data_IF_656824440077
#
_entry.id   IF_656824440077
#
_cell.length_a   1.000
_cell.length_b   1.000
_cell.length_c   1.000
_cell.angle_alpha   90.00
_cell.angle_beta   90.00
_cell.angle_gamma   90.00
#
_symmetry.space_group_name_H-M   'P 1'
#
loop_
_entity.id
_entity.type
_entity.pdbx_description
1 polymer ?
#
# COMPACT_ATOMS: atom_id res chain seq x y z
N UNK A 1 -11.84 31.47 0.63
CA UNK A 1 -12.70 31.41 1.92
C UNK A 1 -13.66 30.13 2.62
N UNK A 2 -14.88 29.69 1.62
CA UNK A 2 -16.02 28.95 1.79
C UNK A 2 -15.28 27.39 1.20
N UNK A 3 -14.35 26.95 0.42
CA UNK A 3 -14.12 25.80 -0.14
C UNK A 3 -12.54 25.58 1.51
N UNK A 4 -11.60 26.63 1.91
CA UNK A 4 -10.57 26.04 2.33
C UNK A 4 -11.30 25.89 4.07
N UNK A 5 -12.90 26.00 4.22
CA UNK A 5 -13.74 26.11 5.75
C UNK A 5 -14.05 24.33 5.37
N UNK A 6 -13.40 24.04 4.10
CA UNK A 6 -14.08 22.84 3.90
C UNK A 6 -13.21 22.25 3.98
N UNK A 7 -11.99 21.90 3.44
CA UNK A 7 -10.85 21.19 4.03
C UNK A 7 -10.62 21.28 5.54
N UNK A 8 -11.21 20.14 6.26
CA UNK A 8 -10.95 20.02 7.69
C UNK A 8 -9.49 19.70 7.94
N UNK A 9 -8.44 20.05 8.54
CA UNK A 9 -6.72 19.79 8.42
C UNK A 9 -7.12 18.42 9.15
N UNK A 10 -6.70 17.58 8.15
CA UNK A 10 -6.78 16.04 8.92
C UNK A 10 -6.06 15.75 10.56
N UNK A 11 -7.12 15.22 11.35
CA UNK A 11 -6.76 15.03 12.60
C UNK A 11 -5.86 13.88 12.78
N UNK A 12 -4.67 13.50 13.49
CA UNK A 12 -3.76 12.38 13.93
C UNK A 12 -5.01 11.46 13.74
N UNK A 13 -6.21 11.57 14.59
CA UNK A 13 -7.16 10.15 14.40
C UNK A 13 -7.26 9.86 13.31
N UNK A 14 -7.54 10.61 12.76
CA UNK A 14 -8.39 10.72 11.13
C UNK A 14 -7.35 10.17 10.56
N UNK A 15 -6.18 10.42 10.24
CA UNK A 15 -4.99 9.70 9.54
C UNK A 15 -4.82 8.70 9.96
N UNK A 16 -4.69 8.15 11.25
CA UNK A 16 -4.60 6.90 11.94
C UNK A 16 -5.80 6.27 11.34
N UNK A 17 -6.86 6.52 11.45
CA UNK A 17 -7.93 5.58 11.24
C UNK A 17 -7.67 5.62 9.68
N UNK A 18 -7.89 6.13 9.33
CA UNK A 18 -7.76 5.98 7.38
C UNK A 18 -6.51 4.99 7.05
N UNK A 19 -5.41 5.29 7.41
CA UNK A 19 -4.22 4.29 7.13
C UNK A 19 -4.93 2.84 7.35
N UNK A 20 -5.39 3.03 8.99
CA UNK A 20 -5.62 1.58 9.52
C UNK A 20 -6.73 0.22 8.15
N UNK A 21 -7.66 1.38 7.63
CA UNK A 21 -8.24 0.69 6.50
C UNK A 21 -7.93 0.89 5.45
N UNK A 22 -7.31 1.82 5.23
CA UNK A 22 -6.10 1.25 3.75
C UNK A 22 -5.49 0.26 3.70
N UNK A 23 -4.97 -0.35 5.03
CA UNK A 23 -3.83 -0.77 5.10
C UNK A 23 -4.33 -2.66 5.19
N UNK A 24 -5.62 -2.13 5.89
CA UNK A 24 -6.04 -3.40 5.56
C UNK A 24 -6.53 -3.78 4.69
N UNK A 25 -7.42 -2.63 3.84
CA UNK A 25 -7.78 -2.83 2.31
C UNK A 25 -6.90 -3.37 1.50
N UNK A 26 -5.83 -2.42 1.00
CA UNK A 26 -4.44 -2.84 0.69
C UNK A 26 -3.73 -4.69 1.02
N UNK A 27 -3.70 -4.71 2.16
CA UNK A 27 -3.12 -6.22 2.57
C UNK A 27 -4.11 -7.09 2.85
N UNK A 28 -5.33 -7.15 2.83
CA UNK A 28 -6.40 -8.13 1.86
C UNK A 28 -6.62 -7.99 0.28
N UNK A 29 -6.18 -7.33 0.00
CA UNK A 29 -6.31 -7.08 -2.24
C UNK A 29 -5.47 -8.13 -2.22
N UNK A 30 -6.24 -9.11 -3.17
CA UNK A 30 -5.64 -10.25 -3.73
C UNK A 30 -4.98 -9.72 -4.53
N UNK A 31 -3.22 -9.84 -4.75
CA UNK A 31 -2.49 -9.19 -5.99
C UNK A 31 -1.30 -10.53 -6.07
N UNK A 32 0.07 -9.74 -7.03
CA UNK A 32 0.90 -10.40 -6.97
C UNK A 32 1.88 -10.87 -5.92
N UNK A 33 1.58 -9.62 -4.69
CA UNK A 33 2.40 -9.85 -3.80
C UNK A 33 1.67 -10.88 -2.74
N UNK A 34 0.81 -11.09 -2.71
CA UNK A 34 -0.16 -12.34 -1.75
C UNK A 34 0.01 -13.20 -2.37
N UNK A 35 -0.67 -13.55 -3.65
CA UNK A 35 0.17 -14.92 -4.56
C UNK A 35 1.33 -15.32 -4.18
N UNK A 36 2.42 -14.31 -3.77
CA UNK A 36 4.04 -15.18 -3.65
C UNK A 36 3.96 -15.24 -2.59
N UNK A 37 3.13 -14.43 -1.22
CA UNK A 37 3.16 -14.90 0.09
C UNK A 37 2.61 -16.15 -0.07
N UNK A 38 1.70 -16.78 -0.50
CA UNK A 38 0.96 -17.73 -0.15
C UNK A 38 1.74 -18.65 -0.99
N UNK A 39 2.37 -18.80 -2.20
CA UNK A 39 3.07 -19.76 -3.01
C UNK A 39 4.41 -19.90 -2.10
N UNK A 40 5.26 -19.07 -1.71
CA UNK A 40 6.10 -19.48 -1.14
C UNK A 40 6.09 -19.85 0.73
N UNK A 41 4.86 -19.52 1.56
CA UNK A 41 4.55 -20.38 2.52
C UNK A 41 4.23 -21.79 1.94
N UNK A 42 3.56 -21.75 0.90
CA UNK A 42 3.16 -23.37 0.52
C UNK A 42 4.38 -24.47 0.14
N UNK A 43 5.32 -23.72 -0.35
CA UNK A 43 6.55 -24.21 -1.38
C UNK A 43 7.83 -24.42 -0.16
N UNK A 44 7.69 -23.72 0.81
CA UNK A 44 8.79 -24.06 2.02
C UNK A 44 7.68 -24.12 3.38
N UNK A 45 7.49 -23.04 4.00
CA UNK A 45 6.76 -22.70 5.61
C UNK A 45 6.46 -21.19 5.91
N UNK A 46 5.65 -21.14 6.89
CA UNK A 46 5.25 -19.10 7.02
C UNK A 46 6.50 -18.26 6.88
N UNK A 47 7.43 -18.54 7.28
CA UNK A 47 8.76 -17.84 7.70
C UNK A 47 9.29 -17.72 6.56
N UNK A 48 9.23 -17.89 4.94
CA UNK A 48 9.67 -17.92 3.81
C UNK A 48 8.53 -16.81 3.19
N UNK A 49 6.96 -16.92 3.42
CA UNK A 49 5.97 -16.17 3.37
C UNK A 49 6.45 -15.01 4.05
N UNK A 50 6.39 -14.93 5.42
CA UNK A 50 6.62 -13.79 6.53
C UNK A 50 7.76 -12.84 5.49
N UNK A 51 8.61 -13.69 4.85
CA UNK A 51 10.07 -12.80 4.31
C UNK A 51 10.10 -11.97 3.27
N UNK A 52 8.78 -12.58 2.62
CA UNK A 52 7.96 -11.69 1.34
C UNK A 52 6.86 -10.75 1.81
N UNK A 53 6.42 -10.74 2.49
CA UNK A 53 4.95 -9.80 3.54
C UNK A 53 6.62 -8.80 4.22
N UNK A 54 7.58 -8.80 4.69
CA UNK A 54 8.08 -7.35 4.51
C UNK A 54 8.75 -6.51 3.61
N UNK A 55 8.51 -7.11 2.13
CA UNK A 55 9.26 -6.83 1.41
C UNK A 55 8.65 -5.26 1.17
N UNK A 56 7.48 -4.57 1.53
CA UNK A 56 6.70 -3.21 1.40
C UNK A 56 7.93 -2.40 2.28
N UNK A 57 8.78 -3.07 3.73
CA UNK A 57 9.32 -2.03 4.04
C UNK A 57 10.26 -1.47 3.51
N UNK A 58 10.99 -2.27 2.12
CA UNK A 58 12.17 -1.47 1.56
C UNK A 58 11.45 -1.03 0.39
N UNK A 59 10.85 -1.92 -0.40
CA UNK A 59 9.60 -0.65 -1.88
C UNK A 59 9.03 0.26 -1.33
N UNK A 60 7.96 0.34 -0.31
CA UNK A 60 7.39 1.42 -0.28
C UNK A 60 8.07 2.35 0.14
N UNK A 61 9.76 2.73 0.48
CA UNK A 61 10.13 3.90 1.41
C UNK A 61 10.27 4.66 0.25
N UNK A 62 11.02 4.08 -1.05
CA UNK A 62 11.01 4.97 -2.28
C UNK A 62 10.11 5.60 -3.41
N UNK A 63 9.45 4.22 -3.11
CA UNK A 63 7.92 4.59 -3.47
C UNK A 63 7.30 5.77 -3.32
N UNK A 64 7.23 6.37 -1.86
CA UNK A 64 6.15 7.10 -1.19
C UNK A 64 7.22 8.29 -1.13
N UNK A 65 8.34 8.23 -1.01
CA UNK A 65 9.03 9.58 -1.63
C UNK A 65 9.02 10.28 -3.09
N UNK A 66 9.32 9.33 -3.62
CA UNK A 66 8.71 9.85 -4.95
C UNK A 66 7.45 10.20 -5.19
N UNK A 67 6.65 9.66 -4.65
CA UNK A 67 5.15 9.95 -5.20
C UNK A 67 4.99 11.10 -4.27
N UNK A 68 5.25 11.56 -3.19
CA UNK A 68 5.10 12.84 -2.69
C UNK A 68 5.52 13.41 -3.35
N UNK A 69 6.92 13.57 -3.50
CA UNK A 69 8.26 14.70 -4.54
C UNK A 69 6.77 15.16 -5.80
N UNK A 70 6.43 13.94 -6.60
CA UNK A 70 5.81 14.28 -7.63
C UNK A 70 4.25 14.78 -7.33
N UNK A 71 3.87 14.79 -6.04
CA UNK A 71 2.88 15.00 -5.90
C UNK A 71 2.82 17.18 -5.90
N UNK A 72 3.72 17.02 -4.09
CA UNK A 72 4.57 18.42 -4.40
C UNK A 72 4.74 19.28 -5.47
N UNK A 73 5.34 18.54 -6.32
CA UNK A 73 5.26 19.58 -8.04
C UNK A 73 4.37 19.54 -8.61
N UNK A 74 3.38 18.86 -8.92
CA UNK A 74 1.98 18.80 -9.62
C UNK A 74 0.75 19.86 -8.69
N UNK A 75 1.19 20.04 -7.39
CA UNK A 75 0.39 20.75 -6.72
C UNK A 75 0.97 22.17 -7.17
N UNK A 76 1.86 22.44 -7.21
CA UNK A 76 2.31 23.90 -7.47
C UNK A 76 1.75 24.39 -9.03
N UNK A 77 0.87 23.65 -10.11
CA UNK A 77 0.55 23.80 -10.94
C UNK A 77 -0.92 24.23 -10.93
N UNK A 78 -1.26 25.48 -11.57
CA UNK A 78 -2.57 25.84 -10.95
C UNK A 78 -3.84 24.83 -11.56
N UNK A 79 -4.60 24.56 -10.57
CA UNK A 79 -5.87 23.48 -11.28
C UNK A 79 -5.24 21.93 -11.32
N UNK A 80 -4.37 21.72 -11.18
CA UNK A 80 -4.02 19.81 -11.24
C UNK A 80 -4.36 19.46 -9.69
N UNK A 81 -4.26 19.95 -8.60
CA UNK A 81 -4.37 19.49 -7.60
C UNK A 81 -5.91 19.04 -7.60
N UNK A 82 -7.08 19.90 -8.18
CA UNK A 82 -8.30 19.60 -8.28
C UNK A 82 -8.21 17.67 -9.53
N UNK A 83 -7.84 17.91 -10.23
CA UNK A 83 -7.56 16.66 -11.13
C UNK A 83 -6.97 15.63 -10.56
N UNK A 84 -6.05 15.51 -9.60
CA UNK A 84 -5.08 15.03 -9.16
C UNK A 84 -5.97 14.28 -7.68
N UNK A 85 -6.84 15.27 -7.25
CA UNK A 85 -7.73 14.76 -6.24
C UNK A 85 -9.21 14.07 -6.71
N UNK A 86 -9.65 14.09 -7.71
CA UNK A 86 -10.60 13.63 -8.67
C UNK A 86 -10.28 12.24 -9.01
N UNK A 87 -9.09 12.04 -9.53
CA UNK A 87 -8.11 10.93 -9.87
C UNK A 87 -8.16 9.89 -8.80
N UNK A 88 -7.64 10.59 -7.91
CA UNK A 88 -7.52 10.11 -6.25
C UNK A 88 -8.91 9.43 -6.63
N UNK A 89 -9.75 10.18 -6.02
CA UNK A 89 -11.34 9.20 -5.84
C UNK A 89 -11.80 8.24 -6.66
N UNK A 90 -11.42 8.99 -7.81
CA UNK A 90 -11.82 7.17 -9.05
C UNK A 90 -11.44 6.28 -8.73
N UNK A 91 -9.74 6.04 -8.38
CA UNK A 91 -9.02 5.12 -8.32
C UNK A 91 -9.22 4.70 -6.86
N UNK A 92 -9.97 5.14 -5.58
CA UNK A 92 -10.34 4.52 -4.51
C UNK A 92 -11.47 4.04 -4.83
N UNK A 93 -12.26 4.58 -5.44
CA UNK A 93 -13.57 3.64 -5.53
C UNK A 93 -13.49 2.57 -6.45
N UNK A 94 -12.87 2.84 -7.56
CA UNK A 94 -12.30 1.57 -8.43
C UNK A 94 -11.74 0.67 -7.76
N UNK A 95 -10.79 0.74 -6.38
CA UNK A 95 -9.53 -0.40 -6.06
C UNK A 95 -11.28 -0.86 -5.04
N UNK A 96 -11.92 -0.81 -4.36
CA UNK A 96 -13.33 -0.47 -3.49
C UNK A 96 -13.96 -1.91 -4.25
N UNK A 97 -14.33 -1.43 -5.29
CA UNK A 97 -14.89 -2.56 -6.28
C UNK A 97 -14.19 -3.46 -7.02
N UNK A 98 -12.96 -3.23 -7.12
CA UNK A 98 -12.06 -4.04 -7.77
C UNK A 98 -11.64 -5.50 -6.28
N UNK A 99 -11.81 -4.81 -4.71
CA UNK A 99 -11.75 -6.04 -3.84
C UNK A 99 -12.91 -6.40 -3.58
N UNK A 100 -14.24 -6.68 -4.03
CA UNK A 100 -14.95 -7.18 -4.11
C UNK A 100 -15.33 -8.16 -5.20
N UNK A 101 -14.50 -7.84 -6.40
CA UNK A 101 -15.05 -8.87 -7.25
C UNK A 101 -13.74 -9.28 -7.79
N UNK A 102 -12.69 -9.32 -7.09
CA UNK A 102 -11.49 -10.65 -7.23
C UNK A 102 -11.64 -11.65 -6.20
N UNK A 103 -12.58 -12.31 -6.67
CA UNK A 103 -12.83 -13.57 -6.14
C UNK A 103 -12.06 -15.06 -6.76
N UNK A 104 -11.48 -14.94 -8.15
CA UNK A 104 -11.04 -15.79 -8.54
C UNK A 104 -9.50 -15.09 -9.19
N UNK A 105 -8.47 -15.30 -8.52
CA UNK A 105 -7.25 -15.25 -8.79
C UNK A 105 -6.85 -17.00 -8.96
N UNK A 106 -6.97 -17.12 -10.59
CA UNK A 106 -5.49 -18.20 -10.66
C UNK A 106 -4.33 -17.72 -10.36
N UNK A 107 -3.57 -19.23 -8.93
CA UNK A 107 -2.93 -19.36 -8.96
C UNK A 107 -1.90 -19.63 -9.88
N UNK A 108 -0.87 -18.48 -10.57
CA UNK A 108 -0.20 -18.90 -10.97
C UNK A 108 1.23 -19.46 -10.56
N UNK A 109 1.80 -21.04 -11.16
CA UNK A 109 2.25 -21.66 -10.59
C UNK A 109 3.51 -21.02 -10.22
N UNK A 110 3.94 -20.55 -8.78
CA UNK A 110 5.55 -19.82 -9.13
C UNK A 110 6.65 -20.99 -9.08
N UNK A 111 7.61 -20.48 -9.82
CA UNK A 111 8.71 -21.87 -9.99
C UNK A 111 9.11 -21.70 -8.96
N UNK A 112 9.63 -23.20 -8.63
CA UNK A 112 10.54 -23.60 -7.44
C UNK A 112 11.18 -22.76 -6.72
N UNK A 113 11.08 -22.51 -5.88
CA UNK A 113 12.63 -21.50 -5.82
C UNK A 113 13.33 -21.60 -4.30
N UNK A 114 14.36 -21.14 -4.16
CA UNK A 114 15.11 -21.17 -2.60
C UNK A 114 14.80 -20.56 -1.41
N UNK A 115 14.11 -20.89 -0.40
CA UNK A 115 13.73 -19.89 1.03
C UNK A 115 14.50 -18.94 1.35
N UNK A 116 16.08 -19.02 0.42
CA UNK A 116 16.64 -17.65 0.99
C UNK A 116 16.33 -16.84 -0.11
N UNK A 117 15.89 -16.77 -0.83
CA UNK A 117 15.57 -16.28 -2.27
C UNK A 117 14.17 -15.04 -1.75
N UNK A 118 13.36 -15.42 -0.86
CA UNK A 118 11.79 -14.94 -0.94
C UNK A 118 12.08 -13.62 -0.69
N UNK A 119 12.48 -13.22 0.15
CA UNK A 119 12.47 -11.55 0.46
C UNK A 119 12.94 -10.95 -1.01
N UNK A 120 14.16 -11.29 -1.67
CA UNK A 120 14.57 -10.83 -2.95
C UNK A 120 13.22 -10.33 -4.15
N UNK A 121 12.85 -11.89 -4.30
CA UNK A 121 11.12 -12.19 -5.04
C UNK A 121 10.14 -11.22 -4.55
N UNK A 122 10.31 -10.95 -3.33
CA UNK A 122 9.27 -10.04 -3.13
C UNK A 122 9.59 -8.74 -3.14
N UNK A 123 10.37 -8.07 -2.73
CA UNK A 123 11.26 -6.96 -3.14
C UNK A 123 11.02 -7.13 -4.95
N UNK A 124 11.43 -7.48 -5.86
CA UNK A 124 10.87 -7.73 -7.23
C UNK A 124 9.81 -7.49 -7.21
N UNK A 125 9.23 -8.53 -6.83
CA UNK A 125 7.54 -8.56 -7.32
C UNK A 125 6.83 -7.00 -6.79
N UNK A 126 6.70 -6.50 -5.55
CA UNK A 126 6.25 -5.42 -5.21
C UNK A 126 7.12 -4.30 -6.09
N UNK A 127 8.04 -3.87 -6.15
CA UNK A 127 8.52 -3.02 -6.44
C UNK A 127 8.25 -2.49 -8.06
N UNK A 128 7.95 -3.72 -8.73
CA UNK A 128 7.36 -3.90 -10.41
C UNK A 128 6.08 -4.02 -10.42
N UNK A 129 5.33 -4.08 -9.48
CA UNK A 129 4.33 -4.32 -9.32
C UNK A 129 3.58 -2.74 -9.62
N UNK A 130 2.43 -2.22 -10.10
CA UNK A 130 1.65 -0.85 -10.29
C UNK A 130 0.94 -0.47 -9.54
N UNK A 131 0.65 -1.54 -8.24
CA UNK A 131 -0.10 -1.22 -7.30
C UNK A 131 0.46 -0.15 -6.36
N UNK A 132 1.27 -0.84 -5.49
CA UNK A 132 1.55 0.15 -4.86
C UNK A 132 2.34 1.61 -5.55
N UNK A 133 2.68 1.86 -6.78
CA UNK A 133 2.99 2.94 -7.16
C UNK A 133 1.61 4.01 -7.72
N UNK A 134 0.56 3.08 -7.81
CA UNK A 134 -0.80 4.00 -7.96
C UNK A 134 -1.36 4.32 -6.60
N UNK A 135 -1.32 3.53 -5.32
CA UNK A 135 -1.49 3.75 -4.19
C UNK A 135 -1.01 5.42 -3.66
N UNK A 136 0.18 4.81 -3.75
CA UNK A 136 0.97 5.81 -2.88
C UNK A 136 0.84 7.19 -3.41
N UNK A 137 0.49 7.56 -4.91
CA UNK A 137 0.57 8.91 -5.67
C UNK A 137 -0.64 8.93 -5.98
N UNK A 138 -1.83 8.28 -5.73
CA UNK A 138 -3.25 9.23 -5.81
C UNK A 138 -4.31 9.19 -4.52
N UNK A 139 -3.45 7.93 -3.58
CA UNK A 139 -4.46 8.04 -2.43
C UNK A 139 -3.04 8.64 -1.19
N UNK A 140 -2.17 7.90 -0.84
CA UNK A 140 -0.81 8.04 -0.10
C UNK A 140 -0.51 9.46 0.20
N UNK A 141 0.22 9.66 -1.07
CA UNK A 141 0.41 11.13 -1.20
C UNK A 141 -0.39 12.21 -0.50
N UNK A 142 -1.35 12.68 -1.03
CA UNK A 142 -2.43 13.48 -0.42
C UNK A 142 -2.49 13.70 0.80
N UNK A 143 -2.46 12.67 1.52
CA UNK A 143 -2.61 12.54 3.23
C UNK A 143 -1.55 12.89 3.63
N UNK A 144 -0.13 12.38 2.90
CA UNK A 144 0.85 12.83 3.36
C UNK A 144 1.18 13.78 3.54
N UNK A 145 1.31 15.21 2.35
CA UNK A 145 1.56 16.61 1.86
C UNK A 145 0.46 17.28 2.70
N UNK A 146 -0.87 17.06 2.98
CA UNK A 146 -1.76 17.74 3.72
C UNK A 146 -1.49 17.28 4.53
N UNK A 147 -0.64 16.27 5.83
CA UNK A 147 0.27 16.17 7.05
C UNK A 147 1.06 16.94 7.40
N UNK A 148 2.18 16.77 5.98
CA UNK A 148 3.31 17.66 5.97
C UNK A 148 3.15 18.86 6.56
N UNK A 149 2.17 19.71 5.90
CA UNK A 149 1.60 21.36 5.74
C UNK A 149 1.68 21.85 7.29
N UNK A 150 0.94 20.80 8.17
CA UNK A 150 0.68 20.62 9.63
C UNK A 150 1.83 20.89 10.64
N UNK A 151 2.57 19.71 10.13
CA UNK A 151 3.48 19.33 10.97
C UNK A 151 4.61 17.92 9.96
N UNK A 152 5.86 18.63 10.22
CA UNK A 152 6.83 17.61 10.20
C UNK A 152 6.84 15.71 10.07
N UNK A 153 6.36 15.86 11.42
CA UNK A 153 6.17 14.40 11.97
C UNK A 153 4.94 13.63 11.36
N UNK A 154 3.73 14.77 11.06
CA UNK A 154 2.27 14.20 10.80
C UNK A 154 2.03 12.79 9.58
N UNK A 155 3.18 12.92 8.95
CA UNK A 155 3.01 11.87 7.85
C UNK A 155 3.39 10.45 8.27
N UNK A 156 4.29 10.25 9.51
CA UNK A 156 4.66 9.27 10.00
C UNK A 156 3.08 8.76 10.90
N UNK A 157 2.29 9.40 10.81
CA UNK A 157 0.70 9.23 11.82
C UNK A 157 0.00 8.07 10.78
N UNK A 158 0.02 8.30 9.08
CA UNK A 158 -0.37 7.91 8.25
C UNK A 158 0.18 6.56 8.00
N UNK A 159 1.54 6.72 7.63
CA UNK A 159 2.70 5.68 7.18
C UNK A 159 2.98 4.30 8.01
N UNK A 160 3.22 4.72 9.29
CA UNK A 160 3.59 3.62 10.26
C UNK A 160 2.36 3.01 10.57
N UNK A 161 0.99 3.17 10.87
CA UNK A 161 -0.03 2.77 10.91
C UNK A 161 -0.26 1.74 9.47
N UNK A 162 -0.36 2.03 8.68
CA UNK A 162 -0.69 1.94 7.28
C UNK A 162 0.33 0.52 7.13
N UNK A 163 1.53 0.57 7.04
CA UNK A 163 2.82 -0.42 6.84
C UNK A 163 2.29 -1.55 7.59
N UNK A 164 2.36 -1.13 9.30
CA UNK A 164 1.88 -1.49 10.67
C UNK A 164 0.96 -3.15 9.96
N UNK A 165 -0.65 -2.62 9.75
CA UNK A 165 -1.71 -3.25 9.21
C UNK A 165 -0.95 -4.25 8.15
N UNK A 166 -0.75 -3.48 6.97
CA UNK A 166 -0.31 -4.04 5.45
C UNK A 166 0.18 -5.21 6.05
N UNK A 167 1.32 -4.92 6.85
CA UNK A 167 2.45 -6.38 6.46
C UNK A 167 1.29 -7.46 8.02
N UNK A 168 1.36 -6.78 8.69
CA UNK A 168 0.73 -7.70 9.50
C UNK A 168 -0.53 -8.75 9.29
N UNK A 169 -1.72 -8.39 8.13
CA UNK A 169 -2.08 -9.22 7.33
C UNK A 169 -1.32 -9.85 6.08
N UNK A 170 -0.65 -9.92 5.73
CA UNK A 170 0.49 -10.32 4.94
C UNK A 170 0.70 -11.53 5.56
N UNK A 171 1.40 -11.39 6.59
CA UNK A 171 1.94 -12.70 7.74
C UNK A 171 0.95 -13.14 8.39
N UNK A 172 -0.20 -12.90 8.67
CA UNK A 172 -1.65 -13.73 9.35
C UNK A 172 -1.81 -14.83 8.03
N UNK A 173 -1.82 -13.94 6.92
CA UNK A 173 -1.50 -14.92 5.61
C UNK A 173 -1.37 -16.04 5.27
N UNK A 174 0.32 -15.72 5.62
CA UNK A 174 1.41 -16.82 5.33
C UNK A 174 1.11 -17.97 6.65
N UNK A 175 0.82 -17.26 8.14
CA UNK A 175 0.70 -17.91 8.76
C UNK A 175 -0.87 -19.07 8.56
N UNK A 176 -1.78 -18.36 7.92
CA UNK A 176 -2.53 -18.93 7.80
C UNK A 176 -2.39 -20.13 6.85
N UNK A 177 -1.88 -20.18 5.68
CA UNK A 177 -1.51 -20.96 5.04
C UNK A 177 -0.30 -22.13 5.06
N UNK A 178 0.23 -21.93 6.17
CA UNK A 178 1.43 -22.91 6.97
C UNK A 178 0.27 -24.53 6.80
N UNK A 179 1.04 -25.35 6.21
CA UNK A 179 0.32 -26.86 6.70
C UNK A 179 1.80 -27.33 7.06
N UNK A 180 2.86 -26.84 8.18
CA UNK A 180 3.67 -27.52 8.53
C UNK A 180 3.21 -27.92 10.24
#
# INVERSE_FOLDING_TARGET
>A
EALDALLVEPSVWALVSASLLMGLGEGLKPGPLNTLVISETLQHDWRAGMKVSLSPLITDAPIITLSAFMWLQATSLNGVEAILYFAGSVFLTWLGIDGFRSTNQNFSYVEKSEAEHSLRRGIITNFLNPNPWMFWTLAGAPFMVAAWNQSPWMPFAFVIPFLSILIGVKVMIAVTFDRS
#
